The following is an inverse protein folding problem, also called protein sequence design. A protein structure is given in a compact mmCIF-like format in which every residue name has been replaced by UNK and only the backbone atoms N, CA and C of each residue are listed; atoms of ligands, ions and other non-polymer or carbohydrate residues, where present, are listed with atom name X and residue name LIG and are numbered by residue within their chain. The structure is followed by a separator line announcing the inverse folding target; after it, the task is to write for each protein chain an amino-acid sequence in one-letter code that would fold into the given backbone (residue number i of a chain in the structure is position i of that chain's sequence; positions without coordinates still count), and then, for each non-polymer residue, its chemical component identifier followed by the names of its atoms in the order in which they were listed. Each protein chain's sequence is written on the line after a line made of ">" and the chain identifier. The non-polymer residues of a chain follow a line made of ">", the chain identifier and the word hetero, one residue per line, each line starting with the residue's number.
data_IF_621828233444
#
_entry.id   IF_621828233444
#
_cell.length_a   1.000
_cell.length_b   1.000
_cell.length_c   1.000
_cell.angle_alpha   90.00
_cell.angle_beta   90.00
_cell.angle_gamma   90.00
#
_symmetry.space_group_name_H-M   'P 1'
#
loop_
_entity.id
_entity.type
_entity.pdbx_description
1 polymer ?
#
# COMPACT_ATOMS: atom_id res chain seq x y z
N UNK A 1 -79.53 -48.13 37.10
CA UNK A 1 -78.67 -47.98 38.75
C UNK A 1 -76.99 -47.88 38.46
N UNK A 2 -76.73 -46.95 38.84
CA UNK A 2 -75.32 -46.54 38.98
C UNK A 2 -74.64 -45.16 37.92
N UNK A 3 -75.25 -44.31 38.14
CA UNK A 3 -74.19 -42.98 38.09
C UNK A 3 -72.75 -42.79 37.91
N UNK A 4 -71.92 -42.92 37.11
CA UNK A 4 -70.28 -42.41 36.92
C UNK A 4 -70.12 -41.38 36.40
N UNK A 5 -69.75 -40.40 37.40
CA UNK A 5 -69.34 -39.00 37.09
C UNK A 5 -68.03 -39.24 36.42
N UNK A 6 -67.79 -38.55 35.23
CA UNK A 6 -66.54 -38.27 34.58
C UNK A 6 -65.83 -37.06 34.96
N UNK A 7 -64.43 -36.66 35.90
CA UNK A 7 -63.99 -35.47 35.73
C UNK A 7 -63.25 -35.61 34.60
N UNK A 8 -63.39 -34.26 34.04
CA UNK A 8 -62.29 -33.94 32.76
C UNK A 8 -61.13 -33.28 33.35
N UNK A 9 -60.22 -34.04 32.52
CA UNK A 9 -58.44 -33.53 32.96
C UNK A 9 -58.43 -32.80 31.92
N UNK A 10 -57.81 -31.03 32.75
CA UNK A 10 -57.67 -30.31 31.88
C UNK A 10 -56.34 -30.25 31.33
N UNK A 11 -55.51 -30.51 30.26
CA UNK A 11 -54.53 -30.73 29.40
C UNK A 11 -54.46 -29.66 29.26
N UNK A 12 -53.42 -28.68 29.70
CA UNK A 12 -52.28 -27.57 29.49
C UNK A 12 -50.99 -27.74 29.00
N UNK A 13 -51.55 -27.07 27.35
CA UNK A 13 -50.44 -27.31 26.01
C UNK A 13 -49.60 -26.48 26.15
N UNK A 14 -48.78 -26.89 26.81
CA UNK A 14 -47.37 -26.08 26.84
C UNK A 14 -46.86 -25.66 25.16
N UNK A 15 -47.55 -24.67 24.58
CA UNK A 15 -46.74 -24.03 23.23
C UNK A 15 -45.23 -23.58 23.02
N UNK A 16 -44.50 -24.58 22.69
CA UNK A 16 -43.31 -24.49 22.52
C UNK A 16 -43.09 -23.75 20.93
N UNK A 17 -43.00 -22.47 21.24
CA UNK A 17 -42.55 -21.23 20.10
C UNK A 17 -41.15 -21.94 19.75
N UNK A 18 -41.03 -22.05 18.25
CA UNK A 18 -39.64 -22.31 17.47
C UNK A 18 -39.29 -20.51 17.87
N UNK A 19 -38.01 -20.41 18.51
CA UNK A 19 -37.47 -19.08 17.83
C UNK A 19 -36.38 -19.47 17.05
N UNK A 20 -37.06 -19.28 15.91
CA UNK A 20 -36.23 -19.28 14.74
C UNK A 20 -35.69 -17.95 14.70
N UNK A 21 -33.69 -18.44 15.25
CA UNK A 21 -32.45 -17.97 14.89
C UNK A 21 -32.66 -17.04 13.22
N UNK A 22 -33.41 -15.93 12.46
CA UNK A 22 -33.45 -15.23 11.58
C UNK A 22 -32.00 -14.75 11.60
N UNK A 23 -30.89 -15.10 11.22
CA UNK A 23 -29.74 -15.17 11.06
C UNK A 23 -29.57 -14.43 10.43
N UNK A 24 -29.48 -12.57 9.91
CA UNK A 24 -29.46 -11.97 9.50
C UNK A 24 -27.78 -11.79 8.65
N UNK A 25 -27.90 -12.70 7.94
CA UNK A 25 -27.24 -12.80 6.33
C UNK A 25 -27.14 -11.61 5.80
N UNK A 26 -26.26 -10.58 6.47
CA UNK A 26 -26.38 -8.75 5.86
C UNK A 26 -25.94 -9.58 4.27
N UNK A 27 -26.66 -8.79 3.97
CA UNK A 27 -25.90 -8.85 1.83
C UNK A 27 -25.74 -7.48 1.57
N UNK A 28 -24.36 -8.10 1.44
CA UNK A 28 -23.48 -7.27 0.71
C UNK A 28 -23.77 -6.72 -0.68
N UNK A 29 -23.65 -5.22 -0.39
CA UNK A 29 -23.87 -4.71 -1.73
C UNK A 29 -22.74 -3.95 -2.16
N UNK A 30 -22.49 -4.08 -3.47
CA UNK A 30 -21.35 -3.37 -4.03
C UNK A 30 -21.76 -1.82 -4.88
N UNK A 31 -21.10 -1.23 -4.59
CA UNK A 31 -21.54 0.22 -4.95
C UNK A 31 -20.29 1.08 -5.57
N UNK A 32 -19.71 1.35 -6.61
CA UNK A 32 -18.66 2.32 -7.01
C UNK A 32 -18.80 3.33 -6.13
N UNK A 33 -17.79 3.51 -5.42
CA UNK A 33 -17.41 5.16 -4.42
C UNK A 33 -16.53 6.13 -5.78
N UNK A 34 -16.71 7.15 -4.94
CA UNK A 34 -16.01 8.58 -5.60
C UNK A 34 -14.50 8.63 -5.15
N UNK A 35 -13.67 9.48 -5.57
CA UNK A 35 -12.36 9.48 -4.70
C UNK A 35 -12.27 9.95 -3.60
N UNK A 36 -13.75 11.11 -3.41
CA UNK A 36 -13.92 11.61 -1.96
C UNK A 36 -14.57 10.76 -1.05
N UNK A 37 -15.16 9.53 -1.47
CA UNK A 37 -16.22 9.15 -0.40
C UNK A 37 -15.09 8.52 0.77
N UNK A 38 -15.28 8.37 2.17
CA UNK A 38 -14.66 7.67 2.79
C UNK A 38 -14.51 6.05 2.91
N UNK A 39 -13.28 4.92 3.11
CA UNK A 39 -13.43 4.19 3.06
C UNK A 39 -14.52 3.69 3.78
N UNK A 40 -14.96 2.56 3.10
CA UNK A 40 -16.38 2.22 3.52
C UNK A 40 -16.53 1.33 5.03
N UNK A 41 -15.00 0.44 4.95
CA UNK A 41 -14.86 0.03 6.00
C UNK A 41 -14.15 0.79 7.00
N UNK A 42 -14.78 0.62 8.21
CA UNK A 42 -13.34 1.28 9.57
C UNK A 42 -13.04 0.10 9.59
N UNK A 43 -11.87 -0.28 8.44
CA UNK A 43 -11.23 -1.51 8.60
C UNK A 43 -9.78 -1.58 9.54
N UNK A 44 -9.98 -2.48 9.87
CA UNK A 44 -8.27 -2.60 11.10
C UNK A 44 -7.22 -3.21 9.63
N UNK A 45 -7.82 -2.99 8.50
CA UNK A 45 -6.26 -3.58 7.35
C UNK A 45 -6.27 -1.61 6.81
N UNK A 46 -5.20 -0.93 6.54
CA UNK A 46 -4.62 0.08 5.65
C UNK A 46 -5.45 -0.19 4.11
N UNK A 47 -6.02 0.61 3.53
CA UNK A 47 -6.49 0.67 2.18
C UNK A 47 -6.08 1.52 1.48
N UNK A 48 -6.81 1.95 0.58
CA UNK A 48 -6.20 2.60 -0.35
C UNK A 48 -6.31 4.35 0.01
N UNK A 49 -7.25 4.75 1.08
CA UNK A 49 -7.13 5.86 1.59
C UNK A 49 -5.80 5.98 2.57
N UNK A 50 -5.18 5.16 2.87
CA UNK A 50 -4.20 4.93 3.67
C UNK A 50 -3.11 5.14 2.75
N UNK A 51 -2.88 4.11 2.08
CA UNK A 51 -1.58 4.11 1.26
C UNK A 51 -1.63 5.26 0.01
N UNK A 52 -2.41 5.53 -0.76
CA UNK A 52 -2.28 6.32 -1.86
C UNK A 52 -1.98 8.06 -1.68
N UNK A 53 -2.33 8.11 -0.39
CA UNK A 53 -1.64 9.66 -0.02
C UNK A 53 -0.19 9.66 -0.31
N UNK A 54 0.25 8.56 0.65
CA UNK A 54 1.45 7.99 1.55
C UNK A 54 2.41 8.08 0.63
N UNK A 55 1.78 7.79 -0.84
CA UNK A 55 3.04 7.19 -2.40
C UNK A 55 2.92 8.19 -3.00
N UNK A 56 1.94 9.10 -3.04
CA UNK A 56 1.62 10.38 -3.79
C UNK A 56 2.79 11.38 -2.84
N UNK A 57 2.33 11.49 -1.79
CA UNK A 57 3.41 12.63 -0.82
C UNK A 57 4.39 11.89 -1.15
N UNK A 58 5.41 10.78 -1.10
CA UNK A 58 6.57 10.66 -0.72
C UNK A 58 7.46 10.57 -2.63
N UNK A 59 6.54 10.28 -3.17
CA UNK A 59 6.94 10.40 -5.01
C UNK A 59 7.40 12.09 -5.19
N UNK A 60 6.33 12.70 -4.82
CA UNK A 60 5.98 14.45 -5.43
C UNK A 60 7.43 15.13 -4.55
N UNK A 61 7.55 14.22 -3.62
CA UNK A 61 8.54 15.04 -2.16
C UNK A 61 9.83 14.76 -3.01
N UNK A 62 10.52 13.36 -3.92
CA UNK A 62 11.16 13.17 -4.62
C UNK A 62 11.53 13.78 -5.71
N UNK A 63 10.80 13.74 -6.70
CA UNK A 63 10.75 14.69 -7.75
C UNK A 63 11.08 15.90 -7.70
N UNK A 64 10.02 16.77 -7.09
CA UNK A 64 10.85 18.03 -6.54
C UNK A 64 12.09 18.38 -6.37
N UNK A 65 12.68 17.31 -5.50
CA UNK A 65 14.36 17.50 -5.21
C UNK A 65 15.02 17.52 -6.14
N UNK A 66 14.50 16.40 -6.76
CA UNK A 66 15.74 16.11 -8.06
C UNK A 66 15.66 16.74 -9.54
N UNK A 67 13.92 17.33 -9.33
CA UNK A 67 13.96 18.45 -10.59
C UNK A 67 14.37 19.76 -10.38
N UNK A 68 14.94 20.09 -8.81
CA UNK A 68 15.36 21.23 -8.82
C UNK A 68 17.05 21.03 -9.38
N UNK A 69 17.45 19.97 -9.09
CA UNK A 69 19.09 19.27 -9.78
C UNK A 69 18.89 19.79 -11.03
N UNK A 70 17.86 19.13 -11.59
CA UNK A 70 18.38 18.80 -13.30
C UNK A 70 17.98 20.27 -13.91
N UNK A 71 17.06 21.19 -13.38
CA UNK A 71 17.04 22.35 -13.81
C UNK A 71 17.22 23.41 -13.70
N UNK A 72 18.42 23.65 -12.52
CA UNK A 72 20.04 23.80 -12.47
C UNK A 72 20.84 23.88 -13.95
N UNK A 73 21.04 22.24 -14.27
CA UNK A 73 22.08 21.54 -15.08
C UNK A 73 21.11 21.87 -16.51
N UNK A 74 20.14 22.66 -16.55
CA UNK A 74 19.42 22.84 -18.01
C UNK A 74 19.89 23.95 -18.08
N UNK A 75 20.06 25.28 -17.69
CA UNK A 75 19.96 26.33 -17.69
C UNK A 75 21.53 26.76 -18.78
N UNK A 76 22.26 25.68 -18.44
CA UNK A 76 23.50 25.89 -18.86
C UNK A 76 23.71 24.95 -20.01
N UNK A 77 23.07 23.87 -20.66
CA UNK A 77 23.63 22.82 -21.66
C UNK A 77 22.12 22.52 -22.48
N UNK A 78 21.23 23.59 -22.52
CA UNK A 78 19.97 23.19 -23.83
C UNK A 78 19.04 21.87 -23.19
N UNK A 79 18.28 21.19 -24.20
CA UNK A 79 16.94 20.46 -24.23
C UNK A 79 17.74 19.28 -23.56
N UNK A 80 17.36 18.97 -21.96
CA UNK A 80 17.27 18.20 -21.24
C UNK A 80 16.99 16.68 -21.69
N UNK A 81 17.55 15.26 -22.02
CA UNK A 81 16.54 13.88 -22.48
C UNK A 81 15.92 13.83 -21.18
N UNK A 82 14.96 13.15 -21.01
CA UNK A 82 14.16 12.75 -19.85
C UNK A 82 15.49 11.55 -19.20
N UNK A 83 15.36 11.75 -17.55
CA UNK A 83 16.00 10.52 -17.42
C UNK A 83 15.84 9.09 -16.68
N UNK A 84 16.22 8.34 -17.50
CA UNK A 84 15.61 7.10 -16.90
C UNK A 84 15.82 6.25 -16.03
N UNK A 85 14.65 5.80 -15.32
CA UNK A 85 14.65 5.05 -14.12
C UNK A 85 14.22 3.82 -14.36
N UNK A 86 14.65 2.69 -13.65
CA UNK A 86 14.64 1.35 -13.13
C UNK A 86 13.53 1.23 -11.94
N UNK A 87 12.27 0.90 -11.82
CA UNK A 87 11.52 0.39 -10.58
C UNK A 87 11.33 -0.96 -10.34
N UNK A 88 11.46 -1.46 -9.61
CA UNK A 88 11.26 -2.79 -8.70
C UNK A 88 10.11 -3.11 -8.08
N UNK A 89 9.53 -2.68 -7.52
CA UNK A 89 8.21 -2.39 -7.02
C UNK A 89 8.86 -1.86 -5.44
N UNK A 90 7.34 -2.44 -4.77
CA UNK A 90 7.37 -1.74 -3.47
C UNK A 90 7.84 -3.15 -2.07
N UNK A 91 9.24 -2.87 -1.74
CA UNK A 91 9.03 -3.66 -0.31
C UNK A 91 8.31 -3.33 0.96
N UNK A 92 7.54 -4.92 1.32
CA UNK A 92 6.62 -4.37 2.17
C UNK A 92 7.44 -5.00 3.73
N UNK A 93 7.80 -4.01 4.29
CA UNK A 93 8.24 -4.52 5.52
C UNK A 93 7.30 -3.89 6.62
N UNK A 94 5.86 -3.60 6.36
CA UNK A 94 4.62 -3.40 7.28
C UNK A 94 4.27 -4.87 7.60
N UNK A 95 3.53 -4.06 8.72
CA UNK A 95 2.91 -5.15 9.78
C UNK A 95 1.55 -5.85 9.03
N UNK A 96 0.85 -4.86 7.45
CA UNK A 96 -0.10 -5.06 6.70
C UNK A 96 0.82 -6.26 5.52
N UNK A 97 -0.32 -7.11 4.99
CA UNK A 97 0.03 -7.70 3.73
C UNK A 97 -0.72 -6.73 2.62
N UNK A 98 -0.08 -6.51 2.15
CA UNK A 98 -0.32 -5.61 0.74
C UNK A 98 -1.55 -5.94 -0.35
N UNK A 99 -1.32 -7.56 -0.85
CA UNK A 99 -2.10 -8.07 -1.13
C UNK A 99 -1.89 -7.26 -2.73
N UNK A 100 -3.55 -7.01 -3.40
CA UNK A 100 -3.88 -5.79 -4.53
C UNK A 100 -3.04 -4.90 -4.21
N UNK A 101 -2.85 -4.20 -3.10
CA UNK A 101 -2.32 -2.98 -3.46
C UNK A 101 -0.92 -2.42 -4.05
N UNK A 102 -0.43 -3.53 -3.58
CA UNK A 102 1.32 -3.95 -4.22
C UNK A 102 1.34 -3.22 -5.75
N UNK A 103 0.30 -3.52 -6.40
CA UNK A 103 0.29 -3.17 -7.92
C UNK A 103 0.04 -1.85 -8.17
N UNK A 104 -0.86 -1.86 -7.47
CA UNK A 104 -1.68 -0.11 -7.24
C UNK A 104 -0.71 0.90 -6.78
N UNK A 105 0.10 0.87 -5.89
CA UNK A 105 0.84 1.43 -5.99
C UNK A 105 2.09 1.85 -6.47
N UNK A 106 2.30 0.55 -6.93
CA UNK A 106 3.30 0.55 -8.21
C UNK A 106 3.18 1.55 -9.47
N UNK A 107 1.97 1.01 -9.84
CA UNK A 107 1.47 1.95 -10.99
C UNK A 107 1.09 3.55 -10.51
N UNK A 108 0.72 3.77 -9.44
CA UNK A 108 0.66 5.27 -8.89
C UNK A 108 2.42 6.26 -8.82
N UNK A 109 2.69 5.34 -8.27
CA UNK A 109 4.66 5.82 -8.33
C UNK A 109 5.11 6.18 -10.19
N UNK A 110 4.65 4.86 -11.13
CA UNK A 110 5.00 4.71 -12.58
C UNK A 110 4.32 6.23 -13.14
N UNK A 111 2.78 6.31 -12.72
CA UNK A 111 2.11 7.59 -13.45
C UNK A 111 2.67 9.31 -12.89
N UNK A 112 2.93 9.32 -11.17
CA UNK A 112 3.56 10.29 -10.95
C UNK A 112 5.04 10.77 -11.69
N UNK A 113 5.96 9.49 -11.79
CA UNK A 113 6.94 9.88 -12.22
C UNK A 113 7.09 10.36 -13.58
N UNK A 114 6.24 9.24 -14.49
CA UNK A 114 6.04 9.80 -16.10
C UNK A 114 5.25 11.05 -15.70
N UNK A 115 4.49 11.61 -15.38
CA UNK A 115 3.73 13.06 -15.54
C UNK A 115 4.54 13.80 -15.06
N UNK A 116 6.21 13.84 -14.69
CA UNK A 116 6.89 14.72 -14.77
C UNK A 116 8.13 15.23 -15.46
N UNK A 117 7.37 14.39 -17.02
CA UNK A 117 8.54 14.70 -18.23
C UNK A 117 9.81 14.69 -17.72
N UNK A 118 10.35 14.78 -16.79
CA UNK A 118 12.05 15.34 -16.53
C UNK A 118 12.72 13.42 -16.66
N UNK A 119 11.62 12.44 -16.19
CA UNK A 119 11.95 11.04 -16.15
C UNK A 119 11.02 10.53 -16.96
N UNK A 120 11.44 9.05 -17.41
CA UNK A 120 11.38 7.90 -18.09
C UNK A 120 11.27 6.78 -17.30
N UNK A 121 9.92 6.11 -16.97
CA UNK A 121 10.40 4.44 -16.42
C UNK A 121 10.72 3.63 -17.21
N UNK A 122 11.77 2.37 -16.90
CA UNK A 122 11.81 1.42 -17.55
C UNK A 122 10.67 0.72 -17.18
N UNK A 123 10.18 -0.05 -18.08
CA UNK A 123 9.22 -1.34 -18.15
C UNK A 123 9.98 -2.62 -17.26
N UNK A 124 9.08 -2.57 -15.72
CA UNK A 124 9.52 -3.37 -14.91
C UNK A 124 10.16 -5.23 -15.84
N UNK A 125 9.12 -5.67 -16.87
CA UNK A 125 9.47 -6.92 -17.50
C UNK A 125 10.94 -6.46 -17.86
N UNK A 126 11.56 -6.06 -18.64
CA UNK A 126 12.99 -5.26 -18.98
C UNK A 126 13.89 -5.53 -17.71
N UNK A 127 13.50 -4.61 -16.48
CA UNK A 127 14.26 -4.71 -15.44
C UNK A 127 14.40 -5.66 -14.65
N UNK A 128 13.26 -6.57 -14.47
CA UNK A 128 12.93 -7.52 -13.82
C UNK A 128 13.88 -9.25 -15.04
N UNK A 129 14.03 -8.96 -16.22
CA UNK A 129 14.70 -10.05 -16.93
C UNK A 129 16.22 -9.28 -17.23
N UNK A 130 16.70 -8.17 -16.74
CA UNK A 130 18.02 -8.01 -16.56
C UNK A 130 18.60 -8.34 -15.47
N UNK A 131 17.74 -8.35 -14.34
CA UNK A 131 17.98 -8.88 -12.53
C UNK A 131 18.09 -10.12 -13.18
N UNK A 132 17.45 -11.34 -13.87
CA UNK A 132 18.05 -12.67 -13.29
C UNK A 132 18.52 -12.77 -14.43
N UNK A 133 19.02 -12.07 -15.74
CA UNK A 133 20.42 -12.13 -16.37
C UNK A 133 21.28 -12.43 -15.85
N UNK A 134 21.26 -10.73 -14.90
CA UNK A 134 22.73 -10.64 -13.93
C UNK A 134 22.75 -11.75 -12.85
N UNK A 135 21.63 -12.58 -12.75
CA UNK A 135 21.86 -13.19 -11.39
C UNK A 135 21.71 -12.65 -10.02
N UNK A 136 20.92 -11.52 -10.13
CA UNK A 136 20.78 -10.69 -8.86
C UNK A 136 19.49 -10.35 -8.30
N UNK A 137 19.24 -9.86 -7.22
CA UNK A 137 17.63 -10.05 -6.32
C UNK A 137 17.83 -8.13 -6.57
N UNK A 138 16.53 -7.66 -6.49
CA UNK A 138 16.62 -6.08 -6.21
C UNK A 138 17.60 -5.59 -5.04
N UNK A 139 17.36 -5.95 -3.77
CA UNK A 139 18.60 -6.06 -2.70
C UNK A 139 19.60 -5.75 -2.45
N UNK A 140 20.06 -6.65 -3.53
CA UNK A 140 21.51 -6.52 -3.79
C UNK A 140 22.11 -5.27 -4.77
N UNK A 141 21.02 -4.37 -5.02
CA UNK A 141 21.47 -3.50 -5.86
C UNK A 141 22.08 -2.19 -5.20
N UNK A 142 21.64 -2.20 -4.02
CA UNK A 142 22.38 -1.30 -3.19
C UNK A 142 24.31 -1.64 -3.21
N UNK A 143 24.72 -2.07 -3.63
CA UNK A 143 26.06 -2.75 -3.80
C UNK A 143 26.86 -2.12 -4.92
N UNK A 144 27.87 -1.19 -5.34
CA UNK A 144 28.11 -0.23 -6.45
C UNK A 144 28.92 -1.26 -7.26
N UNK A 145 29.28 -2.82 -7.18
CA UNK A 145 29.69 -3.58 -8.10
C UNK A 145 28.00 -4.22 -8.85
N UNK A 146 27.52 -4.66 -8.02
CA UNK A 146 25.70 -5.24 -8.59
C UNK A 146 25.66 -4.00 -9.59
N UNK A 147 25.30 -3.14 -9.13
CA UNK A 147 25.00 -1.60 -9.84
C UNK A 147 25.42 -2.23 -11.37
N UNK A 148 26.75 -1.96 -11.32
CA UNK A 148 28.00 -1.82 -12.75
C UNK A 148 27.28 -3.39 -13.46
N UNK A 149 26.93 -4.79 -12.88
CA UNK A 149 26.83 -5.83 -13.53
C UNK A 149 25.62 -5.09 -13.85
N UNK A 150 24.33 -4.93 -13.11
CA UNK A 150 23.02 -4.78 -13.81
C UNK A 150 23.11 -3.87 -14.96
N UNK A 151 24.17 -2.77 -14.61
CA UNK A 151 23.90 -1.76 -15.87
C UNK A 151 24.55 -2.37 -17.01
N UNK A 152 25.26 -3.17 -16.97
CA UNK A 152 26.04 -3.97 -18.02
C UNK A 152 25.28 -4.38 -19.02
N UNK A 153 24.38 -5.18 -18.47
CA UNK A 153 23.37 -6.21 -18.61
C UNK A 153 22.03 -5.51 -18.99
N UNK A 154 21.33 -4.42 -18.50
CA UNK A 154 20.30 -4.12 -19.22
C UNK A 154 21.66 -2.77 -20.54
N UNK A 155 22.23 -2.09 -20.60
CA UNK A 155 23.08 -1.63 -21.96
C UNK A 155 23.03 -2.62 -23.29
N UNK A 156 23.22 -4.31 -22.97
CA UNK A 156 23.21 -5.29 -23.66
C UNK A 156 21.85 -5.33 -24.24
N UNK A 157 20.81 -4.95 -23.37
CA UNK A 157 19.49 -4.82 -23.83
C UNK A 157 19.19 -4.21 -24.49
N UNK A 158 19.80 -2.79 -24.65
CA UNK A 158 19.52 -1.61 -24.97
C UNK A 158 18.35 -0.62 -24.56
N UNK A 159 18.71 -0.95 -23.39
CA UNK A 159 18.15 -0.33 -21.65
C UNK A 159 18.47 -0.12 -20.80
N UNK A 160 19.17 1.57 -21.33
CA UNK A 160 19.97 2.29 -20.26
C UNK A 160 19.44 2.63 -19.32
N UNK A 161 20.07 3.60 -18.37
CA UNK A 161 19.37 4.07 -17.59
C UNK A 161 19.97 4.87 -16.42
N UNK A 162 19.38 5.76 -16.03
CA UNK A 162 20.38 6.90 -15.01
C UNK A 162 20.02 6.45 -13.97
N UNK A 163 19.21 5.87 -12.52
CA UNK A 163 18.45 6.07 -11.83
C UNK A 163 18.08 4.40 -11.85
N UNK A 164 18.26 4.24 -10.00
CA UNK A 164 17.45 2.94 -9.65
C UNK A 164 16.55 3.75 -8.79
N UNK A 165 15.13 3.54 -8.33
CA UNK A 165 14.29 4.02 -7.36
C UNK A 165 14.06 2.36 -7.04
N UNK A 166 14.41 2.66 -5.53
CA UNK A 166 13.96 1.95 -4.71
C UNK A 166 12.59 2.71 -3.22
N UNK A 167 10.90 1.46 -2.92
CA UNK A 167 10.77 1.93 -2.45
C UNK A 167 10.07 0.85 -1.38
N UNK A 168 10.42 1.40 -0.34
CA UNK A 168 10.33 0.48 1.20
C UNK A 168 8.94 0.94 2.10
N UNK A 169 7.77 0.41 2.31
CA UNK A 169 6.98 0.20 3.13
C UNK A 169 7.15 -0.31 4.80
N UNK A 170 6.96 0.92 5.59
CA UNK A 170 7.22 0.08 7.12
C UNK A 170 5.71 0.65 7.92
N UNK A 171 5.96 -0.18 9.20
CA UNK A 171 4.70 0.46 9.90
C UNK A 171 5.19 -0.01 11.42
N UNK A 172 4.45 1.19 12.45
CA UNK A 172 4.96 0.83 14.01
C UNK A 172 3.71 1.33 14.62
N UNK A 173 3.28 -0.10 15.38
CA UNK A 173 2.16 0.10 16.40
C UNK A 173 2.44 0.58 17.68
N UNK A 174 1.58 1.51 18.04
CA UNK A 174 1.94 2.19 19.10
C UNK A 174 0.38 1.62 20.03
N UNK A 175 0.60 1.16 21.46
CA UNK A 175 -0.77 0.36 22.13
C UNK A 175 -1.26 1.73 23.32
N UNK A 176 -2.23 2.41 23.34
CA UNK A 176 -2.57 3.03 24.64
C UNK A 176 -2.86 2.30 25.83
N UNK A 177 -2.84 2.89 26.66
CA UNK A 177 -3.27 2.55 27.81
C UNK A 177 -4.93 2.60 27.92
N UNK A 178 -5.53 3.00 27.15
CA UNK A 178 -7.21 2.18 27.50
C UNK A 178 -7.20 1.27 25.89
N UNK A 179 -6.28 0.65 25.71
CA UNK A 179 -6.12 -0.23 24.58
C UNK A 179 -6.84 0.25 22.97
N UNK A 180 -6.83 1.29 22.91
CA UNK A 180 -6.69 1.89 21.59
C UNK A 180 -5.35 1.89 20.78
N UNK A 181 -5.64 1.53 19.98
CA UNK A 181 -4.51 1.00 18.81
C UNK A 181 -4.21 3.09 17.72
N UNK A 182 -2.92 2.85 17.70
CA UNK A 182 -2.43 3.64 16.57
C UNK A 182 -1.24 3.01 15.25
N UNK A 183 -1.65 3.08 14.52
CA UNK A 183 -0.03 2.82 13.44
C UNK A 183 0.06 3.53 12.71
N UNK A 184 1.37 3.63 12.67
CA UNK A 184 2.46 4.86 11.72
C UNK A 184 2.76 4.33 10.47
N UNK A 185 2.74 4.46 9.50
CA UNK A 185 3.10 3.91 7.90
C UNK A 185 4.13 5.02 7.45
N UNK A 186 5.26 4.47 7.07
CA UNK A 186 6.47 5.35 6.62
C UNK A 186 6.56 4.33 5.26
N UNK A 187 6.62 4.99 4.16
CA UNK A 187 6.97 5.07 2.83
C UNK A 187 8.26 5.33 2.61
N UNK A 188 9.20 5.23 2.24
CA UNK A 188 11.01 5.88 1.81
C UNK A 188 10.74 5.36 0.51
N UNK A 189 11.41 6.30 -0.15
CA UNK A 189 11.52 5.75 -1.43
C UNK A 189 13.44 6.56 -1.62
N UNK A 190 13.80 5.54 -1.89
CA UNK A 190 15.76 6.35 -2.44
C UNK A 190 15.43 6.23 -4.06
N UNK A 191 16.02 7.20 -4.66
CA UNK A 191 16.78 7.01 -5.96
C UNK A 191 18.04 7.55 -5.67
N UNK A 192 18.71 6.32 -6.64
CA UNK A 192 19.99 6.32 -6.25
C UNK A 192 20.53 6.37 -8.13
N UNK A 193 21.55 7.85 -8.15
CA UNK A 193 22.02 7.56 -9.41
C UNK A 193 23.60 6.92 -10.11
N UNK A 194 23.29 5.96 -10.84
CA UNK A 194 24.01 4.89 -10.87
C UNK A 194 25.70 5.39 -11.08
N UNK A 195 25.82 6.65 -12.09
CA UNK A 195 27.25 7.51 -12.79
C UNK A 195 27.66 7.66 -11.43
N UNK A 196 27.16 8.15 -10.59
CA UNK A 196 28.29 8.74 -9.59
C UNK A 196 27.60 8.53 -8.01
N UNK A 197 26.51 7.40 -7.90
CA UNK A 197 26.16 7.02 -6.83
C UNK A 197 25.43 8.05 -5.67
N UNK A 198 25.25 8.82 -6.09
CA UNK A 198 24.70 9.74 -5.17
C UNK A 198 23.30 9.07 -5.39
N UNK A 199 22.97 9.04 -3.72
CA UNK A 199 21.28 8.68 -3.18
C UNK A 199 20.68 9.84 -2.63
N UNK A 200 19.28 10.17 -3.23
CA UNK A 200 18.26 10.91 -2.32
C UNK A 200 17.42 10.24 -1.63
N UNK A 201 16.91 10.52 -0.76
CA UNK A 201 15.76 9.94 -0.32
C UNK A 201 14.64 10.50 0.67
N UNK A 202 13.61 10.42 0.40
CA UNK A 202 12.59 11.31 0.37
C UNK A 202 11.28 10.42 1.42
N UNK A 203 10.56 10.77 2.49
CA UNK A 203 9.86 10.05 3.19
C UNK A 203 8.57 10.52 3.22
N UNK A 204 7.05 9.63 3.43
CA UNK A 204 6.14 10.42 3.81
C UNK A 204 5.36 9.51 4.94
N UNK A 205 4.96 9.85 5.88
CA UNK A 205 4.08 9.24 6.89
C UNK A 205 2.98 9.33 7.02
N UNK A 206 2.03 8.35 7.05
CA UNK A 206 0.13 8.35 7.70
C UNK A 206 0.04 7.46 8.75
N UNK A 207 -0.49 8.54 9.43
CA UNK A 207 -1.33 7.64 10.82
C UNK A 207 -2.40 6.99 10.85
N UNK A 208 -2.71 6.15 11.30
CA UNK A 208 -4.15 5.37 11.29
C UNK A 208 -4.37 5.37 13.11
N UNK A 209 -6.06 6.03 13.55
CA UNK A 209 -6.19 5.26 14.51
C UNK A 209 -7.00 4.56 14.55
N UNK A 210 -7.01 3.41 15.67
CA UNK A 210 -7.69 2.29 15.34
C UNK A 210 -8.62 2.55 17.24
N UNK A 211 -10.11 2.80 17.03
CA UNK A 211 -10.80 3.11 18.44
C UNK A 211 -11.80 1.71 18.20
N UNK A 212 -12.02 1.64 19.33
CA UNK A 212 -13.35 1.06 19.98
C UNK A 212 -14.35 1.43 19.71
N UNK A 213 -15.18 0.43 19.06
CA UNK A 213 -16.88 1.08 18.77
C UNK A 213 -17.13 1.98 20.13
N UNK A 214 -17.84 3.08 19.84
CA UNK A 214 -18.85 3.42 20.92
C UNK A 214 -19.31 2.77 21.89
N UNK A 215 -20.09 1.59 21.66
CA UNK A 215 -20.41 0.84 22.67
C UNK A 215 -19.53 -0.09 22.98
N UNK A 216 -18.48 -0.11 22.61
CA UNK A 216 -17.22 -0.85 23.27
C UNK A 216 -16.55 -0.08 24.17
N UNK A 217 -16.85 1.19 24.30
CA UNK A 217 -16.21 2.03 24.95
C UNK A 217 -17.49 2.48 26.37
N UNK A 218 -18.51 2.02 26.28
CA UNK A 218 -19.59 2.06 26.91
C UNK A 218 -19.52 0.73 27.87
N UNK A 219 -19.08 -0.35 27.64
CA UNK A 219 -18.99 -1.50 28.54
C UNK A 219 -17.66 -1.89 28.96
N UNK A 220 -16.39 -0.78 28.72
CA UNK A 220 -14.99 -0.80 29.66
C UNK A 220 -14.86 0.12 30.79
N UNK A 221 -16.10 0.89 30.97
CA UNK A 221 -16.37 1.55 32.43
C UNK A 221 -16.88 0.27 33.62
#
# INVERSE_FOLDING_TARGET
>A
MQRRRFLGLIGGGLAIVPLTLAGCRGHQHAHILDDNDDDMVGSHQAGAATFSPLVAEATDKLLGQELAGIQQVSLNEGAVQPKRICFFGIENESSEELGDFREQLFEIINQRISEAMAFDMIAREYATAGLREAGLRPDQLYLPNNQRLFASVMEKQGQVFDYILFAKLTSGTTVSNKDDKQRDYLLTLKLINISNGRMVSQQAKIRKGYHKSAIGRAMSY
#
